data_IF_377288880190
#
_entry.id   IF_377288880190
#
_cell.length_a   1.000
_cell.length_b   1.000
_cell.length_c   1.000
_cell.angle_alpha   90.00
_cell.angle_beta   90.00
_cell.angle_gamma   90.00
#
_symmetry.space_group_name_H-M   'P 1'
#
loop_
_entity.id
_entity.type
_entity.pdbx_description
1 polymer ?
#
# COMPACT_ATOMS: atom_id res chain seq x y z
N UNK A 1 16.90 -20.54 13.67
CA UNK A 1 17.99 -21.48 13.23
C UNK A 1 17.36 -21.32 12.00
N UNK A 2 17.88 -20.29 10.72
CA UNK A 2 17.00 -20.55 9.43
C UNK A 2 17.35 -21.61 8.78
N UNK A 3 17.58 -22.76 9.44
CA UNK A 3 17.30 -23.97 8.70
C UNK A 3 15.87 -24.72 9.19
N UNK A 4 15.25 -24.52 10.42
CA UNK A 4 14.19 -24.83 10.83
C UNK A 4 13.11 -24.08 10.08
N UNK A 5 13.28 -22.51 10.03
CA UNK A 5 12.09 -21.49 8.94
C UNK A 5 12.24 -22.45 7.80
N UNK A 6 13.66 -22.63 7.06
CA UNK A 6 13.04 -23.48 5.67
C UNK A 6 12.32 -24.76 5.91
N UNK A 7 12.63 -25.79 7.09
CA UNK A 7 11.71 -26.76 6.97
C UNK A 7 10.31 -26.82 7.40
N UNK A 8 9.81 -25.34 8.13
CA UNK A 8 8.70 -25.58 8.12
C UNK A 8 7.56 -25.01 7.26
N UNK A 9 8.75 -24.07 5.98
CA UNK A 9 8.12 -23.54 4.84
C UNK A 9 7.88 -25.06 3.91
N UNK A 10 8.65 -26.01 3.91
CA UNK A 10 8.72 -27.04 2.92
C UNK A 10 7.63 -27.93 3.34
N UNK A 11 7.38 -28.34 5.08
CA UNK A 11 6.17 -28.53 5.13
C UNK A 11 5.02 -28.26 5.04
N UNK A 12 4.80 -27.07 4.60
CA UNK A 12 3.20 -25.90 4.41
C UNK A 12 3.80 -25.32 2.91
N UNK A 13 3.86 -26.60 2.01
CA UNK A 13 3.96 -25.94 0.22
C UNK A 13 3.20 -25.79 -0.09
N UNK A 14 2.10 -25.42 0.47
CA UNK A 14 0.70 -24.50 0.47
C UNK A 14 0.63 -23.16 0.68
N UNK A 15 1.52 -22.57 1.53
CA UNK A 15 1.31 -21.36 2.29
C UNK A 15 2.08 -20.07 1.03
N UNK A 16 1.58 -19.03 1.47
CA UNK A 16 2.48 -18.20 0.66
C UNK A 16 3.24 -17.45 1.34
N UNK A 17 4.64 -17.86 1.39
CA UNK A 17 5.64 -17.16 1.82
C UNK A 17 5.87 -15.33 1.28
N UNK A 18 5.40 -14.34 1.83
CA UNK A 18 5.81 -13.02 2.11
C UNK A 18 6.62 -12.60 2.47
N UNK A 19 7.78 -11.29 1.69
CA UNK A 19 8.46 -10.99 2.79
C UNK A 19 8.45 -8.95 2.13
N UNK A 20 9.15 -8.43 3.02
CA UNK A 20 9.31 -7.33 3.26
C UNK A 20 10.76 -6.61 3.32
N UNK A 21 11.48 -5.55 3.08
CA UNK A 21 12.35 -4.86 3.32
C UNK A 21 12.22 -2.91 3.44
N UNK A 22 12.72 -2.99 4.56
CA UNK A 22 12.96 -1.24 4.98
C UNK A 22 14.13 -0.88 4.55
N UNK A 23 14.14 0.19 3.54
CA UNK A 23 15.70 0.33 2.32
C UNK A 23 15.67 1.84 2.92
N UNK A 24 14.67 2.51 3.35
CA UNK A 24 14.98 4.25 4.47
C UNK A 24 14.00 4.57 5.42
N UNK A 25 14.47 5.60 6.13
CA UNK A 25 13.34 6.39 7.08
C UNK A 25 14.08 8.12 6.84
N UNK A 26 12.74 8.69 7.62
CA UNK A 26 13.11 10.08 7.32
C UNK A 26 14.37 10.29 8.48
N UNK A 27 14.86 9.10 9.77
CA UNK A 27 15.85 9.70 10.14
C UNK A 27 16.93 9.19 10.12
N UNK A 28 17.17 8.50 8.89
CA UNK A 28 18.44 7.80 8.44
C UNK A 28 18.60 7.57 7.24
N UNK A 29 17.94 8.62 6.49
CA UNK A 29 18.12 8.82 5.09
C UNK A 29 17.45 7.61 4.03
N UNK A 30 17.48 7.06 3.01
CA UNK A 30 17.56 6.31 2.07
C UNK A 30 18.52 5.51 1.35
N UNK A 31 18.99 4.21 1.38
CA UNK A 31 19.97 3.34 1.38
C UNK A 31 20.00 2.56 -0.03
N UNK A 32 20.67 3.40 -1.30
CA UNK A 32 20.83 3.42 -2.37
C UNK A 32 21.22 2.40 -3.55
N UNK A 33 21.87 1.40 -2.19
CA UNK A 33 22.88 0.12 -2.44
C UNK A 33 21.35 -0.81 -2.54
N UNK A 34 20.72 -0.42 -1.37
CA UNK A 34 19.71 -1.40 -1.01
C UNK A 34 18.62 -1.70 -2.24
N UNK A 35 18.05 -0.18 -2.12
CA UNK A 35 17.30 0.15 -3.49
C UNK A 35 17.73 -0.09 -4.91
N UNK A 36 18.77 -0.39 -5.14
CA UNK A 36 19.60 -0.78 -6.64
C UNK A 36 19.57 -2.01 -6.67
N UNK A 37 19.58 -3.14 -5.61
CA UNK A 37 19.81 -4.53 -5.10
C UNK A 37 17.96 -5.15 -4.97
N UNK A 38 16.85 -4.11 -4.79
CA UNK A 38 15.90 -4.48 -4.68
C UNK A 38 14.76 -4.52 -6.61
N UNK A 39 15.37 -3.65 -7.11
CA UNK A 39 15.26 -3.62 -8.43
C UNK A 39 15.67 -4.84 -8.85
N UNK A 40 16.59 -4.96 -9.18
CA UNK A 40 17.75 -6.68 -9.27
C UNK A 40 16.65 -7.75 -8.99
N UNK A 41 16.15 -7.70 -7.68
CA UNK A 41 15.33 -9.03 -7.17
C UNK A 41 14.28 -8.95 -7.34
N UNK A 42 13.57 -7.68 -7.76
CA UNK A 42 12.22 -7.29 -7.93
C UNK A 42 12.51 -8.14 -9.98
N UNK A 43 13.37 -8.00 -10.31
CA UNK A 43 13.42 -8.35 -11.94
C UNK A 43 13.45 -9.29 -11.73
N UNK A 44 14.56 -9.90 -11.02
CA UNK A 44 14.31 -11.74 -11.19
C UNK A 44 13.85 -12.56 -10.57
N UNK A 45 12.78 -12.02 -9.89
CA UNK A 45 11.54 -13.06 -9.13
C UNK A 45 10.33 -13.22 -10.14
N UNK A 46 9.78 -11.78 -11.34
CA UNK A 46 9.33 -11.65 -12.28
C UNK A 46 9.56 -12.70 -13.28
N UNK A 47 10.70 -12.77 -13.56
CA UNK A 47 11.26 -13.78 -14.51
C UNK A 47 11.24 -15.20 -14.28
N UNK A 48 11.37 -15.49 -13.31
CA UNK A 48 11.20 -16.63 -12.25
C UNK A 48 10.03 -17.52 -12.16
N UNK A 49 8.97 -16.33 -12.00
CA UNK A 49 7.59 -16.57 -12.07
C UNK A 49 6.81 -16.21 -13.31
N UNK A 50 7.51 -16.02 -14.30
CA UNK A 50 6.45 -15.49 -15.21
C UNK A 50 5.58 -16.54 -15.94
N UNK A 51 5.79 -18.31 -15.93
CA UNK A 51 4.46 -18.92 -15.92
C UNK A 51 3.71 -18.86 -14.95
N UNK A 52 3.61 -18.05 -13.71
CA UNK A 52 2.86 -18.10 -12.98
C UNK A 52 2.56 -16.09 -12.60
N UNK A 53 2.14 -16.09 -13.82
CA UNK A 53 1.48 -14.47 -13.62
C UNK A 53 2.16 -13.32 -12.96
N UNK A 54 4.39 -13.80 -13.21
CA UNK A 54 4.74 -13.18 -12.33
C UNK A 54 4.54 -12.88 -11.12
N UNK A 55 3.87 -13.63 -10.08
CA UNK A 55 3.59 -13.39 -8.79
C UNK A 55 4.50 -13.03 -7.97
N UNK A 56 5.96 -13.73 -8.16
CA UNK A 56 6.83 -13.61 -6.84
C UNK A 56 6.66 -11.93 -6.62
N UNK A 57 7.33 -10.87 -7.25
CA UNK A 57 7.17 -9.46 -6.75
C UNK A 57 5.82 -9.22 -5.86
N UNK A 58 4.35 -10.04 -6.72
CA UNK A 58 3.55 -9.68 -5.54
C UNK A 58 3.31 -9.93 -4.32
N UNK A 59 4.61 -10.92 -3.35
CA UNK A 59 5.38 -11.19 -2.37
C UNK A 59 5.88 -10.53 -1.56
N UNK A 60 6.64 -9.26 -2.63
CA UNK A 60 7.54 -9.06 -1.98
C UNK A 60 7.45 -7.33 -1.55
N UNK A 61 7.62 -6.61 -0.74
CA UNK A 61 7.10 -5.19 -0.36
C UNK A 61 8.53 -4.74 -0.17
N UNK A 62 8.86 -3.80 -0.80
CA UNK A 62 9.97 -2.70 -0.03
C UNK A 62 9.51 -1.06 0.29
N UNK A 63 9.69 -1.47 1.69
CA UNK A 63 9.35 0.16 2.39
C UNK A 63 10.48 1.06 2.83
N UNK A 64 9.31 2.18 3.09
CA UNK A 64 10.16 3.32 3.64
C UNK A 64 9.59 4.07 4.63
N UNK A 65 10.18 4.10 5.81
CA UNK A 65 9.59 4.67 7.35
C UNK A 65 8.03 3.28 7.83
N UNK A 66 8.74 1.54 7.60
CA UNK A 66 8.03 0.81 7.79
C UNK A 66 7.33 0.72 9.04
N UNK A 67 6.03 0.93 9.22
CA UNK A 67 5.47 0.36 10.75
C UNK A 67 5.49 -0.83 10.88
N UNK A 68 5.83 -0.73 12.63
CA UNK A 68 5.54 -2.30 13.38
C UNK A 68 4.18 -3.01 13.29
N UNK A 69 4.41 -3.94 13.51
CA UNK A 69 3.03 -4.91 13.98
C UNK A 69 1.36 -4.27 12.68
N UNK A 70 1.97 -4.20 11.16
CA UNK A 70 1.13 -4.11 10.31
C UNK A 70 0.37 -5.26 9.62
N UNK A 71 -0.82 -5.85 9.69
CA UNK A 71 -1.38 -7.06 9.58
C UNK A 71 -2.70 -6.99 8.17
N UNK A 72 -1.78 -5.90 7.38
CA UNK A 72 -2.58 -5.74 5.59
C UNK A 72 -1.86 -5.76 4.87
N UNK A 73 -0.44 -5.89 5.23
CA UNK A 73 1.22 -6.03 3.98
C UNK A 73 1.07 -7.15 4.07
N UNK A 74 1.58 -8.48 2.71
CA UNK A 74 2.81 -8.68 2.76
C UNK A 74 4.01 -8.61 3.88
N UNK A 75 4.16 -9.27 4.52
CA UNK A 75 5.83 -9.80 4.98
C UNK A 75 5.75 -8.52 6.32
N UNK A 76 4.89 -8.51 7.50
CA UNK A 76 4.97 -7.20 8.50
C UNK A 76 6.33 -7.12 9.34
N UNK A 77 6.75 -6.44 9.37
CA UNK A 77 7.76 -6.34 10.55
C UNK A 77 7.33 -6.23 11.97
N UNK A 78 7.78 -6.95 12.46
CA UNK A 78 7.64 -7.47 14.16
C UNK A 78 7.92 -6.12 14.91
N UNK A 79 7.32 -5.69 15.79
CA UNK A 79 7.91 -4.73 16.97
C UNK A 79 9.00 -5.16 17.65
N UNK A 80 9.44 -3.68 17.84
CA UNK A 80 10.83 -4.36 19.17
C UNK A 80 10.53 -3.86 20.32
N UNK A 81 9.18 -4.05 20.84
CA UNK A 81 8.55 -4.34 21.87
C UNK A 81 8.30 -6.05 22.33
N UNK A 82 7.99 -6.06 23.51
CA UNK A 82 7.38 -7.30 23.86
C UNK A 82 5.57 -7.63 23.28
N UNK A 83 5.42 -8.88 23.34
CA UNK A 83 5.93 -9.85 23.80
C UNK A 83 5.57 -10.70 22.15
N UNK A 84 6.54 -12.41 22.18
CA UNK A 84 6.69 -13.08 21.13
C UNK A 84 5.49 -13.12 20.37
N UNK A 85 3.86 -13.30 20.90
CA UNK A 85 3.01 -13.26 20.33
C UNK A 85 1.59 -12.06 20.63
N UNK A 86 1.31 -11.33 19.77
CA UNK A 86 0.02 -10.28 19.44
C UNK A 86 -0.65 -10.63 18.66
N UNK A 87 -1.72 -10.26 19.06
CA UNK A 87 -2.68 -9.95 18.07
C UNK A 87 -3.09 -9.01 17.36
N UNK A 88 -3.09 -8.05 16.54
CA UNK A 88 -3.08 -7.31 15.60
C UNK A 88 -4.89 -7.27 14.58
N UNK A 89 -5.33 -6.57 14.73
CA UNK A 89 -6.80 -6.34 14.07
C UNK A 89 -6.71 -5.48 12.92
N UNK A 90 -7.22 -6.03 11.70
CA UNK A 90 -6.84 -5.56 10.58
C UNK A 90 -8.62 -5.31 9.93
N UNK A 91 -9.33 -4.26 9.95
CA UNK A 91 -10.39 -3.90 9.55
C UNK A 91 -10.36 -2.99 8.63
N UNK A 92 -10.41 -3.47 7.36
CA UNK A 92 -11.04 -2.62 5.99
C UNK A 92 -12.70 -2.29 5.53
N UNK A 93 -13.00 -1.50 5.22
CA UNK A 93 -14.05 -1.06 4.53
C UNK A 93 -14.06 0.16 3.80
N UNK A 94 -14.12 0.16 2.47
CA UNK A 94 -14.32 0.73 1.51
C UNK A 94 -16.01 1.18 1.10
N UNK A 95 -16.50 0.09 1.08
CA UNK A 95 -17.61 -0.28 0.59
C UNK A 95 -18.75 0.38 1.65
N UNK A 96 -18.48 0.39 2.89
CA UNK A 96 -19.26 0.99 4.66
C UNK A 96 -19.25 2.46 4.34
N UNK A 97 -17.74 2.85 3.43
CA UNK A 97 -17.79 4.15 3.62
C UNK A 97 -18.19 5.04 2.43
N UNK A 98 -17.84 3.99 1.55
CA UNK A 98 -18.87 4.83 0.35
C UNK A 98 -20.66 5.17 0.45
N UNK A 99 -20.81 3.58 0.98
CA UNK A 99 -22.54 3.51 1.12
C UNK A 99 -23.36 4.49 2.26
N UNK A 100 -22.30 4.95 3.10
CA UNK A 100 -22.17 6.33 3.92
C UNK A 100 -22.34 7.87 3.64
N UNK A 101 -21.77 8.12 2.53
CA UNK A 101 -21.54 8.68 1.82
C UNK A 101 -23.13 9.18 0.83
N UNK A 102 -23.21 8.03 -0.46
CA UNK A 102 -24.06 7.56 -1.17
C UNK A 102 -25.43 8.32 -0.53
N UNK A 103 -25.75 8.16 0.91
CA UNK A 103 -26.64 8.58 1.26
C UNK A 103 -27.10 10.32 1.63
N UNK A 104 -26.16 10.95 1.06
CA UNK A 104 -26.07 12.52 0.86
C UNK A 104 -25.18 12.97 -0.08
N UNK A 105 -25.90 13.05 -1.16
CA UNK A 105 -25.38 13.44 -2.22
C UNK A 105 -25.09 15.01 -2.63
N UNK A 106 -25.68 16.09 -1.70
CA UNK A 106 -25.60 17.16 -1.84
C UNK A 106 -24.87 17.78 -0.32
N UNK A 107 -24.17 16.76 0.57
CA UNK A 107 -23.27 17.63 1.47
C UNK A 107 -22.20 18.21 1.38
N UNK A 108 -21.48 18.99 1.64
CA UNK A 108 -20.50 19.48 1.31
C UNK A 108 -19.20 18.83 1.82
N UNK A 109 -18.28 19.64 1.38
CA UNK A 109 -16.49 18.82 1.78
C UNK A 109 -16.70 18.77 3.34
N UNK A 110 -17.04 19.50 4.08
CA UNK A 110 -17.13 19.37 5.04
C UNK A 110 -17.69 18.54 5.93
N UNK A 111 -19.08 18.54 5.58
CA UNK A 111 -20.16 17.17 6.00
C UNK A 111 -19.44 15.92 5.41
N UNK A 112 -19.07 15.46 4.43
CA UNK A 112 -18.65 14.47 3.99
C UNK A 112 -17.67 13.62 4.78
N UNK A 113 -16.33 14.64 5.43
CA UNK A 113 -15.42 14.54 6.13
C UNK A 113 -16.10 14.00 7.56
N UNK A 114 -17.09 14.90 8.03
CA UNK A 114 -17.47 14.26 9.31
C UNK A 114 -18.24 12.97 9.01
N UNK A 115 -19.10 12.76 8.37
CA UNK A 115 -19.49 11.27 7.79
C UNK A 115 -18.68 10.47 7.61
N UNK A 116 -17.41 10.27 6.96
CA UNK A 116 -16.34 9.38 6.71
C UNK A 116 -15.45 9.07 8.00
N UNK A 117 -15.20 10.42 8.84
CA UNK A 117 -14.59 10.18 10.30
C UNK A 117 -15.51 9.38 11.05
N UNK A 118 -17.17 9.66 11.50
CA UNK A 118 -18.40 8.78 12.19
C UNK A 118 -17.94 7.39 11.12
N UNK A 119 -18.17 7.36 10.80
CA UNK A 119 -17.86 5.58 10.20
C UNK A 119 -16.63 4.78 10.29
N UNK A 120 -15.57 5.65 10.11
CA UNK A 120 -14.31 5.11 10.29
C UNK A 120 -13.88 4.94 11.97
N UNK A 121 -15.06 5.78 12.76
CA UNK A 121 -14.82 5.51 14.50
C UNK A 121 -15.39 4.03 14.84
N UNK A 122 -16.51 4.73 14.45
CA UNK A 122 -17.68 3.19 14.43
C UNK A 122 -16.96 1.96 13.76
N UNK A 123 -16.43 1.52 12.85
CA UNK A 123 -15.72 0.10 12.14
C UNK A 123 -14.42 0.56 13.20
N UNK A 124 -13.67 1.16 13.53
CA UNK A 124 -12.53 0.72 14.49
C UNK A 124 -12.92 0.74 15.86
N UNK A 125 -14.36 0.92 15.94
CA UNK A 125 -14.61 0.70 17.80
C UNK A 125 -15.17 -1.02 17.39
N UNK A 126 -15.65 -1.33 16.53
CA UNK A 126 -16.06 -2.71 16.60
C UNK A 126 -14.73 -3.63 16.27
N UNK A 127 -13.36 -3.35 15.50
CA UNK A 127 -12.19 -3.93 15.42
C UNK A 127 -11.61 -4.04 17.20
N UNK A 128 -11.37 -3.05 17.87
CA UNK A 128 -10.97 -3.15 18.95
C UNK A 128 -11.94 -4.06 20.04
N UNK A 129 -13.17 -4.10 19.93
CA UNK A 129 -14.16 -4.85 20.67
C UNK A 129 -13.54 -6.88 20.42
N UNK A 130 -13.70 -6.69 18.42
CA UNK A 130 -12.76 -8.15 18.53
C UNK A 130 -11.90 -8.49 19.03
N UNK A 131 -10.58 -7.60 18.79
CA UNK A 131 -9.29 -8.23 19.11
C UNK A 131 -9.54 -7.93 20.79
N UNK A 132 -9.74 -7.13 21.58
CA UNK A 132 -9.83 -7.46 22.76
C UNK A 132 -10.54 -9.18 23.25
N UNK A 133 -11.73 -8.88 22.61
CA UNK A 133 -12.39 -10.53 23.07
C UNK A 133 -11.42 -11.76 22.74
N UNK A 134 -10.82 -11.44 21.01
CA UNK A 134 -10.06 -12.66 21.14
C UNK A 134 -8.37 -12.57 21.74
N UNK A 135 -7.90 -11.49 22.14
CA UNK A 135 -6.90 -11.75 23.08
C UNK A 135 -7.65 -12.32 24.77
N UNK A 136 -8.84 -12.04 25.57
CA UNK A 136 -9.17 -12.51 26.71
C UNK A 136 -9.46 -13.94 26.45
N UNK A 137 -9.84 -14.84 25.14
CA UNK A 137 -9.98 -16.00 24.92
C UNK A 137 -8.97 -17.01 24.58
N UNK A 138 -7.66 -16.18 23.73
CA UNK A 138 -6.54 -16.83 23.59
C UNK A 138 -5.54 -16.82 24.84
N UNK A 139 -5.47 -15.94 25.50
CA UNK A 139 -4.77 -15.35 26.35
C UNK A 139 -3.20 -14.75 25.56
N UNK A 140 -3.59 -13.89 24.81
CA UNK A 140 -2.37 -13.24 23.76
C UNK A 140 -2.41 -12.11 24.17
N UNK A 141 -2.14 -11.04 24.01
CA UNK A 141 -2.17 -9.44 24.28
C UNK A 141 -2.31 -9.22 23.58
N UNK A 142 -3.52 -7.95 22.95
CA UNK A 142 -4.10 -7.31 22.14
C UNK A 142 -2.93 -6.19 21.68
N UNK A 143 -2.58 -6.18 20.79
CA UNK A 143 -1.56 -4.90 19.89
C UNK A 143 -2.63 -3.94 19.60
N UNK A 144 -2.72 -3.73 18.10
CA UNK A 144 -2.88 -2.50 17.17
C UNK A 144 -4.90 -3.10 16.64
N UNK A 145 -5.05 -2.26 16.56
CA UNK A 145 -6.48 -1.87 15.14
C UNK A 145 -6.04 -1.26 14.38
N UNK A 146 -5.66 -1.66 12.90
CA UNK A 146 -5.86 -0.94 12.13
C UNK A 146 -6.95 -0.87 10.96
N UNK A 147 -6.87 0.38 10.92
CA UNK A 147 -8.04 0.34 9.79
C UNK A 147 -7.34 1.58 9.16
N UNK A 148 -7.63 0.28 7.64
CA UNK A 148 -7.03 0.44 6.41
C UNK A 148 -8.44 0.51 5.79
N UNK A 149 -8.51 1.25 4.77
CA UNK A 149 -9.56 1.45 3.92
C UNK A 149 -8.81 0.43 2.60
N UNK A 150 -8.26 -0.81 2.66
CA UNK A 150 -8.05 -2.01 1.97
C UNK A 150 -8.82 -2.39 0.96
N UNK A 151 -9.17 -2.21 -0.62
CA UNK A 151 -10.02 -2.15 -1.55
C UNK A 151 -9.96 -4.13 -1.85
N UNK A 152 -10.92 -4.51 -1.91
CA UNK A 152 -10.81 -6.04 -2.77
C UNK A 152 -11.52 -5.99 -4.19
N UNK A 153 -11.25 -6.93 -5.23
CA UNK A 153 -11.41 -7.23 -6.35
C UNK A 153 -13.27 -7.12 -6.23
N UNK A 154 -13.88 -7.23 -5.03
CA UNK A 154 -15.37 -7.62 -4.78
C UNK A 154 -16.25 -6.49 -5.18
N UNK A 155 -17.45 -6.36 -5.85
CA UNK A 155 -17.96 -5.39 -6.02
C UNK A 155 -18.74 -4.66 -4.81
N UNK A 156 -17.98 -2.95 -5.18
CA UNK A 156 -18.69 -2.27 -4.20
C UNK A 156 -17.56 -1.77 -3.06
N UNK A 157 -16.80 -2.17 -3.40
CA UNK A 157 -15.77 -2.82 -2.23
C UNK A 157 -13.90 -2.01 -2.73
N UNK A 158 -14.27 -0.31 -3.33
CA UNK A 158 -12.93 0.61 -3.90
C UNK A 158 -13.06 1.67 -3.48
N UNK A 159 -11.57 1.90 -3.47
CA UNK A 159 -11.37 3.29 -2.53
C UNK A 159 -11.64 4.43 -3.89
N UNK A 160 -11.45 3.89 -5.16
CA UNK A 160 -11.52 4.88 -6.21
C UNK A 160 -12.92 5.30 -6.39
N UNK A 161 -14.01 4.46 -6.03
CA UNK A 161 -15.23 4.37 -5.67
C UNK A 161 -15.63 5.82 -5.01
N UNK A 162 -15.02 5.08 -3.81
CA UNK A 162 -15.25 6.44 -3.09
C UNK A 162 -14.71 7.89 -3.34
N UNK A 163 -13.92 8.09 -3.73
CA UNK A 163 -13.26 9.57 -4.27
C UNK A 163 -14.17 9.74 -5.72
N UNK A 164 -15.06 8.78 -6.30
CA UNK A 164 -15.67 9.37 -7.42
C UNK A 164 -17.05 9.52 -6.77
N UNK A 165 -17.37 8.71 -5.62
CA UNK A 165 -18.27 9.43 -5.15
C UNK A 165 -18.61 10.91 -3.75
N UNK A 166 -17.65 11.35 -4.12
CA UNK A 166 -16.84 12.87 -3.21
C UNK A 166 -17.37 13.90 -4.36
N UNK A 167 -16.93 13.25 -5.49
CA UNK A 167 -17.76 14.06 -6.84
C UNK A 167 -16.28 14.38 -8.04
N UNK A 168 -15.87 13.32 -7.67
CA UNK A 168 -14.85 12.98 -9.33
C UNK A 168 -15.34 12.25 -10.50
N UNK A 169 -15.70 12.67 -11.73
CA UNK A 169 -15.64 11.57 -12.43
C UNK A 169 -15.04 10.54 -12.66
N UNK A 170 -13.94 10.91 -12.51
CA UNK A 170 -13.01 9.57 -12.49
C UNK A 170 -12.00 9.98 -11.58
N UNK A 171 -11.46 8.84 -10.94
CA UNK A 171 -10.42 8.17 -10.31
C UNK A 171 -8.93 8.82 -11.05
N UNK A 172 -8.00 9.81 -10.60
CA UNK A 172 -7.12 10.21 -11.43
C UNK A 172 -6.94 11.78 -12.14
N UNK A 173 -8.57 11.73 -12.05
CA UNK A 173 -8.44 13.44 -12.63
C UNK A 173 -8.18 14.80 -11.98
N UNK A 174 -7.96 15.78 -12.12
CA UNK A 174 -7.46 16.32 -10.79
C UNK A 174 -8.45 16.78 -9.93
N UNK A 175 -8.14 17.27 -8.72
CA UNK A 175 -8.48 17.26 -7.50
C UNK A 175 -8.61 15.74 -6.96
N UNK A 176 -8.22 14.51 -7.55
CA UNK A 176 -8.18 13.21 -6.71
C UNK A 176 -7.44 13.30 -5.65
N UNK A 177 -5.84 13.78 -5.12
CA UNK A 177 -4.66 13.70 -5.00
C UNK A 177 -5.72 14.62 -3.38
N UNK A 178 -6.49 15.77 -3.85
CA UNK A 178 -6.78 16.62 -2.51
C UNK A 178 -8.34 15.61 -2.27
N UNK A 179 -8.94 14.90 -2.71
CA UNK A 179 -9.93 14.36 -2.20
C UNK A 179 -9.70 12.87 -1.60
N UNK A 180 -8.43 12.20 -1.96
CA UNK A 180 -7.54 11.20 -1.23
C UNK A 180 -7.23 11.69 -0.19
N UNK A 181 -6.27 13.16 0.30
CA UNK A 181 -6.32 13.72 1.50
C UNK A 181 -7.10 13.62 2.52
N UNK A 182 -8.35 14.32 1.99
CA UNK A 182 -9.57 14.42 2.96
C UNK A 182 -9.85 12.60 3.98
N UNK A 183 -9.65 11.97 2.29
CA UNK A 183 -10.26 10.41 2.87
C UNK A 183 -9.25 10.21 4.22
N UNK A 184 -8.46 9.71 3.85
CA UNK A 184 -7.18 9.37 4.59
C UNK A 184 -7.15 10.16 5.98
N UNK A 185 -7.28 11.29 6.06
CA UNK A 185 -7.19 12.31 7.01
C UNK A 185 -8.73 12.19 7.97
N UNK A 186 -9.33 11.88 7.30
CA UNK A 186 -10.94 11.40 8.16
C UNK A 186 -10.93 10.46 8.69
N UNK A 187 -10.44 9.27 8.19
CA UNK A 187 -10.56 7.85 8.62
C UNK A 187 -9.59 7.63 9.68
N UNK A 188 -8.66 8.80 9.55
CA UNK A 188 -7.48 8.58 10.75
C UNK A 188 -7.95 9.52 11.47
N UNK A 189 -8.44 10.62 11.55
CA UNK A 189 -9.00 11.46 13.07
C UNK A 189 -10.23 10.45 13.59
N UNK A 190 -11.36 9.57 12.89
CA UNK A 190 -12.23 8.66 13.28
C UNK A 190 -11.37 7.53 13.99
N UNK A 191 -10.00 6.58 13.16
CA UNK A 191 -9.71 5.60 14.26
C UNK A 191 -8.97 5.83 15.50
N UNK A 192 -8.49 7.15 15.68
CA UNK A 192 -7.42 7.79 16.82
C UNK A 192 -8.48 8.01 17.91
N UNK A 193 -9.83 9.00 17.55
CA UNK A 193 -11.16 8.31 18.46
C UNK A 193 -11.66 7.60 19.15
N UNK A 194 -11.42 6.87 18.34
CA UNK A 194 -12.30 5.12 18.67
C UNK A 194 -11.38 4.28 19.67
N UNK A 195 -10.19 4.55 19.12
CA UNK A 195 -9.05 3.28 20.02
C UNK A 195 -7.93 4.08 20.52
N UNK A 196 -7.36 3.35 21.54
CA UNK A 196 -6.19 4.29 22.04
C UNK A 196 -4.90 2.84 21.00
N UNK A 197 -5.26 1.93 20.77
CA UNK A 197 -4.44 1.03 19.94
C UNK A 197 -4.22 1.32 18.59
N UNK A 198 -4.63 2.49 18.05
CA UNK A 198 -4.90 2.06 16.61
C UNK A 198 -3.53 2.38 15.99
N UNK A 199 -3.10 1.59 14.93
CA UNK A 199 -1.58 1.58 14.55
C UNK A 199 -1.23 0.92 13.45
N UNK A 200 -0.22 0.07 12.53
CA UNK A 200 -0.18 -0.48 11.24
C UNK A 200 -0.28 1.06 10.41
N UNK A 201 -0.98 0.56 9.13
CA UNK A 201 -0.85 1.37 8.07
C UNK A 201 -2.37 1.94 7.95
N UNK A 202 -2.79 2.37 9.16
CA UNK A 202 -4.20 2.76 9.33
C UNK A 202 -4.25 4.33 8.55
N UNK A 203 -5.36 3.78 7.25
CA UNK A 203 -5.65 5.20 6.06
C UNK A 203 -5.98 4.46 4.82
N UNK A 204 -5.86 5.14 3.83
CA UNK A 204 -6.74 4.87 2.63
C UNK A 204 -5.65 4.12 1.60
N UNK A 205 -5.75 3.01 1.04
CA UNK A 205 -4.85 2.13 -0.27
C UNK A 205 -5.19 2.61 -0.68
N UNK A 206 -4.38 2.36 -2.23
CA UNK A 206 -4.59 2.57 -3.57
C UNK A 206 -4.04 1.49 -4.12
N UNK A 207 -4.05 0.67 -3.52
CA UNK A 207 -3.45 -0.48 -4.99
C UNK A 207 -4.56 -0.59 -6.44
N UNK A 208 -3.59 -1.15 -7.54
CA UNK A 208 -4.14 -0.77 -8.69
C UNK A 208 -5.03 -2.34 -8.98
N UNK A 209 -4.40 -3.39 -8.83
CA UNK A 209 -5.02 -4.78 -9.50
C UNK A 209 -6.01 -5.08 -8.01
N UNK A 210 -5.97 -4.31 -6.91
CA UNK A 210 -6.75 -4.96 -6.24
C UNK A 210 -8.36 -4.01 -6.12
N UNK A 211 -8.33 -3.40 -6.71
CA UNK A 211 -9.60 -1.78 -6.44
C UNK A 211 -9.87 -1.69 -8.11
N UNK A 212 -11.39 -2.06 -7.98
CA UNK A 212 -12.34 -2.33 -9.69
C UNK A 212 -12.27 -0.81 -10.08
N UNK A 213 -12.46 0.22 -9.58
CA UNK A 213 -12.38 1.58 -9.99
C UNK A 213 -10.71 2.16 -9.94
N UNK A 214 -9.76 1.62 -9.58
CA UNK A 214 -8.47 1.91 -9.82
C UNK A 214 -8.03 1.25 -11.47
N UNK A 215 -8.59 0.15 -11.68
CA UNK A 215 -8.60 -0.85 -12.53
C UNK A 215 -9.37 0.19 -13.81
N UNK A 216 -10.21 0.57 -13.70
CA UNK A 216 -11.40 1.11 -14.86
C UNK A 216 -10.24 2.41 -14.94
N UNK A 217 -9.97 3.65 -13.74
CA UNK A 217 -9.36 4.51 -14.32
C UNK A 217 -7.90 4.54 -15.05
N UNK A 218 -6.93 3.53 -14.76
CA UNK A 218 -6.07 3.13 -15.50
C UNK A 218 -6.77 2.56 -17.17
N UNK A 219 -7.49 2.10 -17.35
CA UNK A 219 -7.95 1.31 -18.89
C UNK A 219 -8.50 2.37 -19.64
N UNK A 220 -9.45 3.36 -18.89
CA UNK A 220 -9.52 4.64 -19.63
C UNK A 220 -8.55 5.51 -19.68
N UNK A 221 -7.46 5.52 -19.24
CA UNK A 221 -6.28 6.66 -19.68
C UNK A 221 -6.39 7.61 -18.27
N UNK A 222 -7.56 8.10 -17.42
CA UNK A 222 -7.32 8.85 -16.29
C UNK A 222 -6.56 8.63 -15.60
N UNK A 223 -5.85 7.69 -14.76
CA UNK A 223 -5.19 7.32 -14.24
C UNK A 223 -3.46 6.40 -14.85
N UNK A 224 -2.52 7.70 -14.51
CA UNK A 224 -1.17 6.95 -14.92
C UNK A 224 -0.28 6.74 -13.48
N UNK A 225 0.94 6.35 -13.69
CA UNK A 225 1.52 6.18 -12.70
C UNK A 225 2.32 7.36 -11.98
N UNK A 226 2.62 8.47 -12.81
CA UNK A 226 2.51 9.86 -12.24
C UNK A 226 1.98 10.46 -11.24
N UNK A 227 0.57 10.46 -11.62
CA UNK A 227 -0.82 10.83 -10.59
C UNK A 227 -0.32 9.82 -9.63
N UNK A 228 -0.68 8.21 -9.63
CA UNK A 228 -0.22 7.72 -8.42
C UNK A 228 0.57 8.14 -7.34
N UNK A 229 1.99 8.09 -8.31
CA UNK A 229 3.34 8.86 -7.45
C UNK A 229 2.59 9.75 -6.43
N UNK A 230 2.14 10.85 -7.01
CA UNK A 230 1.42 11.81 -6.59
C UNK A 230 0.56 11.91 -5.76
N UNK A 231 -0.56 10.96 -5.60
CA UNK A 231 -1.34 10.28 -4.55
C UNK A 231 -0.80 9.47 -3.01
N UNK A 232 0.49 9.19 -3.98
CA UNK A 232 1.06 8.08 -2.79
C UNK A 232 1.74 9.43 -1.23
N UNK A 233 1.74 10.90 -1.78
CA UNK A 233 2.22 11.68 -0.70
C UNK A 233 1.14 12.25 0.24
N UNK A 234 0.23 11.19 0.03
CA UNK A 234 -1.52 12.03 0.81
C UNK A 234 -1.96 10.61 1.22
N UNK A 235 -1.68 8.81 0.40
CA UNK A 235 -2.50 8.14 1.04
C UNK A 235 -1.49 7.21 2.22
N UNK A 236 -1.83 5.98 2.73
CA UNK A 236 -1.57 5.37 3.98
C UNK A 236 -0.21 4.86 3.32
N UNK A 237 -0.26 3.96 2.54
CA UNK A 237 0.91 2.83 1.96
C UNK A 237 1.61 3.92 0.91
N UNK A 238 1.70 3.27 -0.36
CA UNK A 238 2.46 3.61 -1.47
C UNK A 238 1.64 3.15 -2.80
N UNK A 239 2.95 3.46 -3.70
CA UNK A 239 2.54 2.31 -5.14
C UNK A 239 2.58 0.54 -4.37
N UNK A 240 1.01 0.29 -4.72
CA UNK A 240 0.44 -1.20 -4.20
C UNK A 240 0.02 -1.71 -5.73
N UNK A 241 0.43 -2.93 -5.51
CA UNK A 241 0.04 -3.82 -6.81
C UNK A 241 0.31 -3.02 -8.11
N UNK A 242 1.57 -2.65 -8.85
CA UNK A 242 1.49 -1.85 -9.42
C UNK A 242 1.95 -3.00 -10.79
N UNK A 243 1.00 -3.17 -11.91
CA UNK A 243 1.67 -4.21 -13.16
C UNK A 243 2.35 -3.29 -13.97
N UNK A 244 3.71 -3.16 -14.72
CA UNK A 244 4.56 -2.36 -15.73
C UNK A 244 4.82 -3.26 -16.77
N UNK A 245 5.44 -2.85 -18.00
CA UNK A 245 5.64 -3.45 -19.19
C UNK A 245 7.34 -4.89 -18.72
N UNK A 246 7.07 -5.68 -19.03
CA UNK A 246 7.77 -6.97 -19.11
C UNK A 246 9.64 -6.29 -19.10
N UNK A 247 9.75 -5.37 -19.97
CA UNK A 247 10.88 -4.92 -20.46
C UNK A 247 11.58 -3.62 -19.50
N UNK A 248 10.61 -3.46 -18.75
CA UNK A 248 10.84 -2.47 -17.78
C UNK A 248 13.07 -3.22 -16.78
N UNK A 249 13.69 -2.33 -16.93
CA UNK A 249 15.04 -2.52 -16.68
C UNK A 249 15.50 -2.00 -15.05
N UNK A 250 16.18 -3.01 -14.08
CA UNK A 250 16.02 -2.76 -12.81
C UNK A 250 16.48 -1.43 -12.30
N UNK A 251 17.03 -0.86 -13.32
CA UNK A 251 17.48 0.43 -12.78
C UNK A 251 16.38 1.38 -13.14
N UNK A 252 15.09 1.62 -13.65
CA UNK A 252 13.98 2.03 -13.85
C UNK A 252 13.24 1.23 -12.10
N UNK A 253 12.96 0.28 -12.12
CA UNK A 253 12.39 -0.56 -11.06
C UNK A 253 13.11 0.09 -9.58
N UNK A 254 14.27 -0.15 -9.66
CA UNK A 254 15.27 0.89 -8.32
C UNK A 254 14.57 2.58 -8.53
N UNK A 255 14.21 3.39 -9.42
CA UNK A 255 14.07 4.90 -9.68
C UNK A 255 12.75 4.71 -9.26
N UNK A 256 11.93 4.04 -9.40
CA UNK A 256 10.59 4.23 -8.58
C UNK A 256 10.76 3.95 -7.22
N UNK A 257 11.43 3.03 -6.70
CA UNK A 257 11.57 2.89 -5.09
C UNK A 257 12.28 3.88 -4.69
N UNK A 258 13.27 4.48 -5.08
CA UNK A 258 13.89 5.69 -4.61
C UNK A 258 12.87 7.09 -4.31
N UNK A 259 12.29 6.96 -5.64
CA UNK A 259 11.05 8.13 -5.29
C UNK A 259 10.12 8.27 -4.70
N UNK A 260 9.47 6.88 -4.48
CA UNK A 260 8.51 6.39 -3.52
C UNK A 260 8.93 6.44 -2.08
N UNK A 261 10.11 5.95 -1.63
CA UNK A 261 11.04 6.15 -0.60
C UNK A 261 11.14 7.62 -0.27
N UNK A 262 11.80 8.56 -1.26
CA UNK A 262 11.87 9.99 -1.23
C UNK A 262 10.31 10.60 -0.48
N UNK A 263 9.30 10.49 -1.15
CA UNK A 263 7.70 11.00 -0.80
C UNK A 263 7.89 10.14 0.68
N UNK A 264 7.85 9.26 1.31
CA UNK A 264 7.64 8.67 2.49
C UNK A 264 8.75 9.75 3.72
N UNK A 265 10.19 9.75 3.38
CA UNK A 265 11.15 10.67 3.89
C UNK A 265 10.97 11.81 4.36
N UNK A 266 10.86 12.39 3.08
CA UNK A 266 10.44 13.95 3.33
C UNK A 266 9.09 14.02 4.31
N UNK A 267 7.60 13.89 3.94
CA UNK A 267 6.82 13.06 4.61
C UNK A 267 6.14 13.12 5.60
N UNK A 268 7.85 12.26 6.16
CA UNK A 268 7.48 11.72 7.42
C UNK A 268 6.36 10.43 7.89
N UNK A 269 5.88 9.74 6.71
CA UNK A 269 5.10 9.04 6.17
C UNK A 269 5.64 7.54 6.12
N UNK A 270 4.94 6.36 6.15
CA UNK A 270 5.22 4.98 5.34
C UNK A 270 5.00 5.03 3.55
N UNK A 271 5.49 4.61 2.97
CA UNK A 271 5.62 4.37 1.51
C UNK A 271 6.02 2.85 1.15
N UNK A 272 5.07 2.00 0.70
CA UNK A 272 5.46 0.93 -0.08
C UNK A 272 5.55 0.75 -1.64
N UNK A 273 6.62 0.06 -1.83
CA UNK A 273 6.29 -0.55 -3.50
C UNK A 273 6.61 -1.80 -3.63
N UNK A 274 4.99 -2.26 -4.12
CA UNK A 274 4.90 -3.52 -4.86
C UNK A 274 4.92 -3.16 -6.33
N UNK A 275 5.80 -3.80 -7.38
CA UNK A 275 5.71 -3.51 -8.68
C UNK A 275 5.88 -4.63 -9.10
N UNK A 276 5.34 -5.28 -10.09
CA UNK A 276 5.25 -6.30 -10.70
C UNK A 276 5.64 -6.09 -12.34
N UNK A 277 7.15 -6.49 -12.96
CA UNK A 277 7.10 -6.11 -14.29
C UNK A 277 6.38 -7.95 -14.87
N UNK A 278 5.61 -7.01 -15.94
CA UNK A 278 4.80 -8.11 -16.59
C UNK A 278 5.46 -9.37 -17.60
N UNK A 279 6.24 -9.91 -17.65
CA UNK A 279 7.27 -10.35 -18.61
C UNK A 279 6.45 -10.82 -20.06
N UNK A 280 7.12 -10.53 -20.83
CA UNK A 280 6.38 -10.48 -22.17
C UNK A 280 5.03 -9.97 -22.28
N UNK A 281 4.44 -9.38 -21.89
CA UNK A 281 3.26 -8.63 -21.55
C UNK A 281 4.20 -6.92 -22.04
N UNK A 282 2.89 -6.29 -22.84
CA UNK A 282 3.19 -4.49 -23.41
C UNK A 282 1.93 -4.19 -22.37
N UNK A 283 2.19 -2.30 -22.46
CA UNK A 283 1.01 -1.58 -21.80
C UNK A 283 -0.18 -2.04 -22.40
N UNK A 284 -1.38 -1.78 -21.81
CA UNK A 284 -2.77 -2.05 -21.89
C UNK A 284 -3.91 -3.71 -21.72
N UNK A 285 -2.26 -4.25 -21.98
CA UNK A 285 -2.82 -6.01 -21.43
C UNK A 285 -2.76 -6.00 -19.84
N UNK A 286 -2.98 -7.58 -19.70
CA UNK A 286 -3.61 -7.43 -17.65
C UNK A 286 -3.10 -8.95 -17.28
N UNK A 287 -2.57 -9.28 -15.73
CA UNK A 287 -1.91 -9.88 -15.91
C UNK A 287 -3.50 -10.54 -14.75
N UNK A 288 -3.49 -11.81 -14.34
CA UNK A 288 -4.50 -12.19 -13.28
C UNK A 288 -3.57 -12.93 -12.62
N UNK A 289 -3.92 -12.15 -10.91
CA UNK A 289 -3.41 -12.83 -9.75
C UNK A 289 -4.27 -13.93 -9.38
N UNK A 290 -5.89 -13.46 -9.07
CA UNK A 290 -6.76 -14.61 -8.86
C UNK A 290 -6.87 -14.36 -7.57
N UNK A 291 -7.97 -14.64 -6.41
CA UNK A 291 -8.14 -14.14 -5.34
C UNK A 291 -8.31 -12.72 -4.76
N UNK A 292 -7.87 -12.68 -3.58
CA UNK A 292 -7.82 -11.14 -3.35
C UNK A 292 -6.65 -10.31 -3.89
N UNK A 293 -5.67 -10.95 -4.27
CA UNK A 293 -4.79 -9.70 -5.38
C UNK A 293 -5.40 -9.59 -6.58
N UNK A 294 -6.72 -9.76 -7.19
CA UNK A 294 -7.16 -9.57 -8.22
C UNK A 294 -6.57 -9.47 -9.83
N UNK A 295 -6.84 -8.46 -10.37
CA UNK A 295 -6.33 -8.54 -11.86
C UNK A 295 -5.63 -7.11 -12.29
N UNK A 296 -4.58 -6.87 -12.78
CA UNK A 296 -3.60 -5.31 -12.81
C UNK A 296 -3.28 -5.50 -14.27
N UNK A 297 -3.96 -3.97 -15.15
CA UNK A 297 -3.68 -3.47 -16.38
C UNK A 297 -2.30 -3.34 -16.22
N UNK A 298 -1.00 -4.07 -17.14
CA UNK A 298 -0.46 -3.19 -17.28
C UNK A 298 0.11 -1.80 -17.94
N UNK A 299 0.95 -1.31 -16.71
CA UNK A 299 0.86 0.53 -16.51
C UNK A 299 1.75 1.08 -17.89
N UNK A 300 1.66 2.19 -18.19
CA UNK A 300 2.87 2.92 -18.98
C UNK A 300 3.92 3.13 -18.08
N UNK A 301 4.97 3.18 -18.46
CA UNK A 301 6.64 3.64 -17.09
C UNK A 301 7.09 4.66 -18.59
N UNK A 302 7.86 6.08 -18.31
CA UNK A 302 8.76 6.40 -18.51
C UNK A 302 10.11 5.30 -19.31
N UNK A 303 10.52 5.40 -20.41
CA UNK A 303 11.20 4.70 -20.46
C UNK A 303 12.91 5.56 -20.60
N UNK A 304 13.26 6.38 -20.10
CA UNK A 304 14.37 7.51 -19.94
C UNK A 304 15.23 6.66 -19.43
N UNK A 305 15.95 6.46 -19.43
CA UNK A 305 17.20 5.48 -18.45
C UNK A 305 17.74 6.56 -17.09
N UNK A 306 17.44 5.73 -16.03
CA UNK A 306 18.30 6.54 -14.89
C UNK A 306 19.46 5.39 -14.29
N UNK A 307 19.73 4.73 -14.80
CA UNK A 307 20.86 4.26 -15.05
C UNK A 307 21.84 4.59 -14.20
N UNK A 308 22.33 5.96 -14.39
CA UNK A 308 23.77 6.34 -14.12
C UNK A 308 23.37 7.34 -12.71
N UNK A 309 21.65 7.05 -11.99
CA UNK A 309 21.63 7.77 -11.16
C UNK A 309 21.30 6.61 -10.05
N UNK A 310 21.16 5.74 -10.50
CA UNK A 310 21.17 4.32 -9.33
C UNK A 310 22.60 4.31 -9.25
N UNK A 311 23.73 3.65 -10.08
CA UNK A 311 24.66 3.43 -9.93
C UNK A 311 26.13 4.44 -9.40
N UNK A 312 25.50 5.09 -8.84
CA UNK A 312 25.95 6.16 -7.47
C UNK A 312 25.80 5.38 -6.69
N UNK A 313 24.54 4.82 -6.11
CA UNK A 313 25.11 4.33 -4.86
C UNK A 313 24.93 5.00 -3.91
N UNK A 314 25.60 4.46 -2.79
CA UNK A 314 25.59 5.22 -1.36
C UNK A 314 24.07 5.46 -0.44
N UNK A 315 23.71 6.60 -0.32
CA UNK A 315 23.37 7.63 0.28
C UNK A 315 22.20 8.26 0.71
N UNK A 316 20.68 8.88 0.17
CA UNK A 316 20.16 10.12 -0.21
C UNK A 316 20.12 10.18 1.71
N UNK A 317 20.75 11.54 2.25
CA UNK A 317 20.62 12.04 3.53
C UNK A 317 19.31 12.04 4.30
N UNK A 318 19.44 11.88 5.30
CA UNK A 318 17.56 12.43 5.76
C UNK A 318 17.23 13.80 5.69
N UNK A 319 16.14 13.90 5.75
CA UNK A 319 15.86 15.64 5.46
C UNK A 319 15.85 16.43 6.47
N UNK A 320 16.03 17.70 6.70
CA UNK A 320 15.84 19.03 7.40
C UNK A 320 14.15 18.92 7.75
N UNK A 321 13.92 18.45 8.52
CA UNK A 321 12.27 18.81 8.91
C UNK A 321 11.87 20.40 9.68
N UNK A 322 13.71 20.56 10.25
CA UNK A 322 13.15 21.97 11.16
C UNK A 322 12.79 23.18 10.15
N UNK A 323 13.50 23.04 8.79
CA UNK A 323 13.29 24.00 7.95
C UNK A 323 12.12 23.76 7.03
N UNK A 324 10.84 24.81 7.01
CA UNK A 324 10.09 24.79 6.20
C UNK A 324 10.18 25.95 5.36
N UNK A 325 10.09 25.52 4.16
CA UNK A 325 10.06 26.66 3.42
C UNK A 325 8.72 27.57 2.82
#
# INVERSE_FOLDING_TARGET
DLRMSRGLGDVYKRQNICSSINVGSSKSGINMDAVAMMGKIIKKSAEITADKQCIGPAKLVVFCNAPDDNPFMAGAFHGTGEPDCVINVGVSGPGVVRSAITKYPDASINEIADIIKKTAFKITRMGQLVGSKASEILGVPFGIVDLSLAPTPAVGDSVAHILEEIGLESCGTHGTTAALALLNDAVKKGGVMASSNVGGLSGAFIPVSEDAGMIDAVNCGALGLEKLEAMTAVCSVGLDMIVVPGDITPETISAIIADEAAIGMVNNKTTAVRLIPAIGRSVGETLEFGGLLGSGPVMKVNTKSPAKFISRGGRIPAPMHSIKN
#
